data_IF_628226363309
#
_entry.id   IF_628226363309
#
_cell.length_a   1.000
_cell.length_b   1.000
_cell.length_c   1.000
_cell.angle_alpha   90.00
_cell.angle_beta   90.00
_cell.angle_gamma   90.00
#
_symmetry.space_group_name_H-M   'P 1'
#
loop_
_entity.id
_entity.type
_entity.pdbx_description
1 polymer ?
#
# COMPACT_ATOMS: atom_id res chain seq x y z
N UNK A 1 -13.71 -10.62 -7.34
CA UNK A 1 -14.59 -9.13 -7.74
C UNK A 1 -15.47 -8.99 -7.07
N UNK A 2 -16.05 -7.69 -6.09
CA UNK A 2 -16.87 -7.37 -4.99
C UNK A 2 -16.51 -7.60 -3.94
N UNK A 3 -15.25 -7.73 -3.02
CA UNK A 3 -14.90 -7.96 -2.11
C UNK A 3 -13.96 -6.37 -1.37
N UNK A 4 -14.07 -5.32 -2.04
CA UNK A 4 -14.38 -3.68 -1.69
C UNK A 4 -15.71 -3.73 -1.60
N UNK A 5 -16.65 -3.99 -2.42
CA UNK A 5 -17.98 -3.53 -2.08
C UNK A 5 -18.17 -4.06 -0.26
N UNK A 6 -17.98 -5.15 -0.07
CA UNK A 6 -18.12 -6.30 1.31
C UNK A 6 -17.44 -5.93 2.48
N UNK A 7 -16.21 -5.58 2.19
CA UNK A 7 -15.55 -4.82 3.25
C UNK A 7 -16.19 -3.06 3.27
N UNK A 8 -16.87 -2.47 2.21
CA UNK A 8 -17.41 -1.27 2.71
C UNK A 8 -18.84 -1.21 3.59
N UNK A 9 -19.42 -2.21 2.74
CA UNK A 9 -20.87 -2.64 3.83
C UNK A 9 -20.75 -2.98 5.40
N UNK A 10 -20.18 -3.61 5.42
CA UNK A 10 -19.57 -4.57 6.77
C UNK A 10 -18.68 -3.67 7.71
N UNK A 11 -18.10 -2.71 7.11
CA UNK A 11 -17.15 -1.19 7.89
C UNK A 11 -17.73 -0.42 8.21
N UNK A 12 -18.74 0.13 7.07
CA UNK A 12 -19.48 1.61 6.79
C UNK A 12 -18.02 2.45 6.23
N UNK A 13 -17.69 1.91 6.26
CA UNK A 13 -16.14 3.16 5.57
C UNK A 13 -15.81 3.25 4.02
N UNK A 14 -15.37 4.04 3.60
CA UNK A 14 -14.86 3.83 1.93
C UNK A 14 -13.68 3.31 2.04
N UNK A 15 -14.04 2.29 0.92
CA UNK A 15 -12.61 0.47 0.55
C UNK A 15 -12.63 1.75 -0.77
N UNK A 16 -11.43 1.76 -1.48
CA UNK A 16 -10.85 1.72 -2.69
C UNK A 16 -9.51 1.00 -2.92
N UNK A 17 -9.97 0.64 -3.94
CA UNK A 17 -9.15 -0.66 -5.00
C UNK A 17 -8.14 0.29 -5.06
N UNK A 18 -6.53 0.08 -5.11
CA UNK A 18 -5.51 0.84 -5.89
C UNK A 18 -5.56 0.47 -7.40
N UNK A 19 -5.14 1.52 -7.86
CA UNK A 19 -4.84 1.33 -9.38
C UNK A 19 -4.08 0.61 -10.35
N UNK A 20 -2.92 0.37 -9.30
CA UNK A 20 -2.42 -1.29 -10.07
C UNK A 20 -1.76 -2.12 -8.96
N UNK A 21 -2.74 -2.89 -8.36
CA UNK A 21 -3.46 -3.47 -7.12
C UNK A 21 -2.11 -4.87 -7.24
N UNK A 22 -1.70 -5.37 -8.31
CA UNK A 22 -1.03 -6.68 -8.62
C UNK A 22 0.01 -6.04 -8.15
N UNK A 23 1.03 -4.87 -8.69
CA UNK A 23 1.96 -4.37 -8.85
C UNK A 23 2.30 -3.21 -7.67
N UNK A 24 1.64 -2.86 -6.79
CA UNK A 24 1.75 -1.78 -5.83
C UNK A 24 3.06 -2.22 -4.97
N UNK A 25 2.87 -3.18 -4.31
CA UNK A 25 4.42 -3.53 -3.37
C UNK A 25 5.70 -4.04 -4.33
N UNK A 26 5.41 -4.27 -5.24
CA UNK A 26 7.26 -3.97 -5.70
C UNK A 26 7.47 -2.70 -6.37
N UNK A 27 6.28 -2.07 -6.80
CA UNK A 27 6.39 -0.61 -6.83
C UNK A 27 6.75 0.61 -5.74
N UNK A 28 6.02 0.51 -4.59
CA UNK A 28 6.27 0.74 -3.51
C UNK A 28 7.96 0.39 -3.07
N UNK A 29 8.27 -0.69 -2.93
CA UNK A 29 9.51 -1.02 -2.75
C UNK A 29 10.67 -0.13 -3.77
N UNK A 30 10.25 -0.01 -4.80
CA UNK A 30 11.91 0.58 -5.91
C UNK A 30 11.57 2.40 -5.03
N UNK A 31 10.52 2.85 -4.79
CA UNK A 31 10.22 4.50 -4.35
C UNK A 31 10.86 4.48 -3.39
N UNK A 32 10.42 3.47 -2.19
CA UNK A 32 11.74 3.78 -0.70
C UNK A 32 12.89 2.99 -0.67
N UNK A 33 12.91 2.46 -1.77
CA UNK A 33 14.68 2.41 -1.96
C UNK A 33 15.36 3.52 -2.49
N UNK A 34 14.30 4.68 -4.01
CA UNK A 34 15.14 5.44 -4.36
C UNK A 34 15.48 6.80 -3.08
N UNK A 35 14.05 6.43 -2.31
CA UNK A 35 13.95 7.79 -0.68
C UNK A 35 14.62 7.20 0.33
N UNK A 36 15.91 6.07 0.19
CA UNK A 36 16.63 5.34 1.10
C UNK A 36 17.11 6.54 2.45
N UNK A 37 17.17 7.49 2.35
CA UNK A 37 17.78 8.61 3.23
C UNK A 37 16.86 9.33 3.93
N UNK A 38 15.64 8.98 3.18
CA UNK A 38 14.01 9.75 4.27
C UNK A 38 13.63 8.42 5.28
N UNK A 39 14.14 7.59 4.88
CA UNK A 39 13.07 5.94 5.09
C UNK A 39 14.02 5.24 5.34
N UNK A 40 15.13 5.47 5.49
CA UNK A 40 16.11 4.64 6.12
C UNK A 40 15.61 3.85 7.40
N UNK A 41 15.19 4.77 8.33
CA UNK A 41 14.59 3.95 10.00
C UNK A 41 13.52 3.15 10.01
N UNK A 42 12.68 2.65 8.50
CA UNK A 42 12.09 1.90 8.41
C UNK A 42 12.66 0.32 7.90
N UNK A 43 13.75 0.75 7.24
CA UNK A 43 14.78 -0.21 6.85
C UNK A 43 15.57 -1.12 7.58
N UNK A 44 16.37 0.24 8.51
CA UNK A 44 17.09 -0.68 9.69
C UNK A 44 16.97 -0.10 11.08
N UNK A 45 16.79 -1.09 11.85
CA UNK A 45 16.54 -0.39 13.35
C UNK A 45 18.10 -0.28 13.63
N UNK A 46 19.11 0.40 13.75
CA UNK A 46 20.04 1.08 14.32
C UNK A 46 19.59 0.85 16.27
#
# INVERSE_FOLDING_TARGET
RDLDRLLAEETGLPVLVAEDPLTCVVRGCGIALDQWDRMGSIFTSE
#
